data_IF_959847687099
#
_entry.id   IF_959847687099
#
_cell.length_a   1.000
_cell.length_b   1.000
_cell.length_c   1.000
_cell.angle_alpha   90.00
_cell.angle_beta   90.00
_cell.angle_gamma   90.00
#
_symmetry.space_group_name_H-M   'P 1'
#
loop_
_entity.id
_entity.type
_entity.pdbx_description
1 polymer ?
#
# COMPACT_ATOMS: atom_id res chain seq x y z
N UNK A 1 39.04 -50.49 -33.10
CA UNK A 1 39.84 -49.51 -32.76
C UNK A 1 40.29 -49.38 -31.78
N UNK A 2 41.69 -49.21 -30.85
CA UNK A 2 42.37 -48.31 -30.59
C UNK A 2 42.34 -47.91 -29.42
N UNK A 3 42.39 -48.22 -28.16
CA UNK A 3 43.41 -47.50 -27.20
C UNK A 3 42.97 -45.18 -26.84
N UNK A 4 43.44 -45.27 -25.57
CA UNK A 4 44.11 -45.34 -24.38
C UNK A 4 43.56 -44.30 -23.11
N UNK A 5 43.92 -45.30 -22.16
CA UNK A 5 44.41 -44.15 -20.72
C UNK A 5 45.99 -44.41 -21.03
N UNK A 6 46.48 -43.51 -19.84
CA UNK A 6 46.30 -43.01 -18.49
C UNK A 6 46.88 -41.75 -17.95
N UNK A 7 47.00 -41.35 -16.88
CA UNK A 7 47.55 -41.32 -15.55
C UNK A 7 47.52 -40.95 -14.28
N UNK A 8 46.82 -41.54 -13.78
CA UNK A 8 47.78 -41.51 -12.08
C UNK A 8 47.50 -40.18 -11.11
N UNK A 9 46.79 -40.55 -10.13
CA UNK A 9 47.64 -40.11 -8.75
C UNK A 9 47.77 -39.51 -7.99
N UNK A 10 47.84 -38.58 -6.79
CA UNK A 10 48.29 -38.61 -6.20
C UNK A 10 47.33 -38.58 -4.94
N UNK A 11 47.82 -39.28 -3.71
CA UNK A 11 46.69 -39.42 -2.33
C UNK A 11 47.66 -38.27 -1.85
N UNK A 12 46.83 -37.51 -0.84
CA UNK A 12 47.33 -37.05 0.58
C UNK A 12 46.15 -36.82 1.51
N UNK A 13 46.67 -37.50 2.44
CA UNK A 13 45.45 -37.63 3.91
C UNK A 13 45.59 -36.79 4.40
N UNK A 14 44.61 -35.84 5.15
CA UNK A 14 44.11 -35.11 6.23
C UNK A 14 43.57 -35.30 6.78
N UNK A 15 43.70 -36.01 7.77
CA UNK A 15 42.99 -36.24 9.40
C UNK A 15 41.75 -35.94 9.64
N UNK A 16 40.93 -36.51 10.33
CA UNK A 16 39.48 -36.52 11.14
C UNK A 16 39.64 -35.20 12.04
N UNK A 17 39.02 -34.11 12.32
CA UNK A 17 38.82 -33.32 13.30
C UNK A 17 37.70 -33.07 13.44
N UNK A 18 36.93 -33.79 14.57
CA UNK A 18 35.53 -33.85 15.20
C UNK A 18 35.75 -32.06 16.13
N UNK A 19 35.08 -31.04 15.52
CA UNK A 19 35.25 -29.65 16.45
C UNK A 19 33.23 -29.29 16.23
N UNK A 20 32.64 -29.58 16.91
CA UNK A 20 31.47 -28.75 17.61
C UNK A 20 30.84 -27.87 17.01
N UNK A 21 29.18 -28.19 16.28
CA UNK A 21 27.83 -27.42 16.16
C UNK A 21 28.24 -26.11 16.97
N UNK A 22 28.75 -24.92 16.75
CA UNK A 22 28.68 -23.28 17.09
C UNK A 22 27.65 -22.72 16.12
N UNK A 23 26.14 -22.75 16.71
CA UNK A 23 25.47 -22.17 15.73
C UNK A 23 26.08 -20.56 15.54
N UNK A 24 25.87 -20.19 14.47
CA UNK A 24 26.30 -19.02 13.68
C UNK A 24 25.51 -17.96 14.62
N UNK A 25 25.16 -17.38 15.51
CA UNK A 25 24.11 -16.02 16.04
C UNK A 25 24.87 -15.27 15.25
N UNK A 26 24.53 -14.62 13.59
CA UNK A 26 24.60 -13.39 13.05
C UNK A 26 23.90 -12.32 14.43
N UNK A 27 24.88 -11.71 14.74
CA UNK A 27 24.12 -10.82 15.82
C UNK A 27 23.82 -9.63 14.80
N UNK A 28 22.75 -9.16 14.27
CA UNK A 28 21.87 -8.42 13.61
C UNK A 28 22.60 -6.79 14.61
N UNK A 29 23.25 -5.69 13.68
CA UNK A 29 22.98 -4.66 14.90
C UNK A 29 22.01 -4.17 14.88
N UNK A 30 21.56 -3.62 16.15
CA UNK A 30 20.55 -3.21 16.62
C UNK A 30 20.84 -1.81 16.07
N UNK A 31 20.10 -1.60 15.49
CA UNK A 31 19.66 -0.50 15.00
C UNK A 31 19.34 0.56 16.11
N UNK A 32 19.37 1.76 16.10
CA UNK A 32 19.24 2.89 16.99
C UNK A 32 17.35 3.09 16.90
N UNK A 33 17.03 2.71 18.01
CA UNK A 33 15.31 2.93 17.72
C UNK A 33 14.88 4.36 17.23
N UNK A 34 14.56 4.00 15.78
CA UNK A 34 14.24 5.21 15.19
C UNK A 34 13.25 6.12 16.09
N UNK A 35 13.50 7.64 16.46
CA UNK A 35 12.28 8.79 17.04
C UNK A 35 10.99 8.29 16.94
N UNK A 36 10.57 7.53 17.67
CA UNK A 36 8.91 7.26 17.60
C UNK A 36 8.03 8.52 17.00
N UNK A 37 8.03 8.08 15.76
CA UNK A 37 7.01 9.00 14.81
C UNK A 37 5.93 8.97 15.60
N UNK A 38 5.40 10.04 16.77
CA UNK A 38 4.25 10.32 16.59
C UNK A 38 2.91 9.87 15.68
N UNK A 39 2.80 8.28 16.02
CA UNK A 39 1.33 7.14 15.54
C UNK A 39 0.45 8.43 15.67
N UNK A 40 0.34 9.00 14.50
CA UNK A 40 -1.25 10.19 15.37
C UNK A 40 -2.38 9.18 14.68
N UNK A 41 -3.31 8.90 15.44
CA UNK A 41 -4.20 7.80 15.46
C UNK A 41 -5.66 8.23 14.25
N UNK A 42 -5.13 7.80 13.17
CA UNK A 42 -5.73 8.26 12.10
C UNK A 42 -6.78 7.67 12.19
N UNK A 43 -7.35 6.52 12.60
CA UNK A 43 -8.29 5.59 12.85
C UNK A 43 -8.93 6.02 14.05
N UNK A 44 -9.30 7.93 14.33
CA UNK A 44 -10.00 8.48 14.86
C UNK A 44 -11.68 8.48 14.48
N UNK A 45 -12.68 8.70 14.87
CA UNK A 45 -14.17 8.81 14.96
C UNK A 45 -14.70 8.49 13.11
N UNK A 46 -14.67 7.11 12.97
CA UNK A 46 -15.20 7.34 11.30
C UNK A 46 -16.11 8.08 11.39
N UNK A 47 -17.22 8.61 12.09
CA UNK A 47 -18.31 9.45 11.16
C UNK A 47 -17.85 10.71 11.39
N UNK A 48 -16.03 11.18 11.78
CA UNK A 48 -15.86 12.62 11.60
C UNK A 48 -14.75 12.56 10.17
N UNK A 49 -14.77 11.57 9.64
CA UNK A 49 -13.83 11.32 8.39
C UNK A 49 -15.05 11.09 7.22
N UNK A 50 -16.27 10.54 7.66
CA UNK A 50 -18.06 10.87 6.62
C UNK A 50 -18.26 12.04 6.53
N UNK A 51 -18.07 13.19 7.61
CA UNK A 51 -18.63 14.40 8.07
C UNK A 51 -18.26 15.28 6.93
N UNK A 52 -16.63 14.61 6.91
CA UNK A 52 -15.63 15.58 6.40
C UNK A 52 -16.13 16.41 4.68
N UNK A 53 -15.83 17.51 4.49
CA UNK A 53 -16.54 18.05 3.35
C UNK A 53 -15.40 17.40 1.99
N UNK A 54 -14.37 17.14 2.40
CA UNK A 54 -13.75 16.59 2.00
C UNK A 54 -13.87 15.14 0.77
N UNK A 55 -14.37 14.32 1.79
CA UNK A 55 -15.20 13.40 1.53
C UNK A 55 -15.86 13.13 0.64
N UNK A 56 -17.05 14.16 0.72
CA UNK A 56 -17.97 14.56 -0.15
C UNK A 56 -17.45 15.06 -1.39
N UNK A 57 -16.60 15.80 -1.17
CA UNK A 57 -16.20 16.12 -2.63
C UNK A 57 -15.16 15.43 -3.41
N UNK A 58 -14.60 14.25 -2.73
CA UNK A 58 -13.85 13.01 -3.51
C UNK A 58 -15.24 12.16 -3.77
N UNK A 59 -16.77 12.10 -3.24
CA UNK A 59 -17.91 11.01 -3.40
C UNK A 59 -18.13 12.18 -5.11
N UNK A 60 -18.25 13.74 -4.96
CA UNK A 60 -18.45 14.32 -6.21
C UNK A 60 -17.66 14.17 -7.53
N UNK A 61 -16.47 14.04 -7.09
CA UNK A 61 -15.64 14.09 -8.18
C UNK A 61 -15.79 12.56 -8.74
N UNK A 62 -16.33 11.36 -7.95
CA UNK A 62 -15.85 9.82 -8.25
C UNK A 62 -17.53 9.93 -9.01
N UNK A 63 -18.30 10.42 -9.05
CA UNK A 63 -19.55 10.39 -9.85
C UNK A 63 -19.72 11.26 -11.13
N UNK A 64 -18.88 12.27 -10.67
CA UNK A 64 -18.59 13.37 -11.60
C UNK A 64 -17.47 12.29 -13.07
N UNK A 65 -16.40 11.62 -12.73
CA UNK A 65 -15.80 10.67 -13.70
C UNK A 65 -15.60 9.86 -13.88
N UNK A 66 -16.59 9.03 -13.41
CA UNK A 66 -16.71 7.25 -13.26
C UNK A 66 -18.43 7.24 -13.09
N UNK A 67 -19.58 8.43 -13.06
CA UNK A 67 -20.88 7.95 -13.34
C UNK A 67 -21.05 7.24 -14.85
N UNK A 68 -22.37 7.09 -14.60
CA UNK A 68 -22.79 6.44 -16.28
C UNK A 68 -22.59 7.59 -16.91
N UNK A 69 -22.35 6.99 -18.05
CA UNK A 69 -22.27 8.31 -19.64
C UNK A 69 -20.86 9.18 -19.22
N UNK A 70 -20.24 9.17 -18.54
CA UNK A 70 -18.63 9.61 -18.55
C UNK A 70 -17.78 9.38 -19.57
N UNK A 71 -17.21 9.84 -20.02
CA UNK A 71 -16.09 9.71 -21.04
C UNK A 71 -15.04 8.67 -20.54
N UNK A 72 -14.47 8.52 -21.30
CA UNK A 72 -13.21 7.40 -21.01
C UNK A 72 -12.37 8.21 -19.82
N UNK A 73 -11.81 7.10 -19.16
CA UNK A 73 -11.60 7.92 -18.02
C UNK A 73 -10.00 8.46 -17.97
N UNK A 74 -9.81 9.48 -17.69
CA UNK A 74 -8.65 9.78 -17.29
C UNK A 74 -7.51 9.54 -16.25
N UNK A 75 -7.51 8.20 -15.76
CA UNK A 75 -6.50 7.95 -14.52
C UNK A 75 -5.67 8.74 -13.89
N UNK A 76 -5.31 9.47 -14.70
CA UNK A 76 -4.03 10.38 -13.85
C UNK A 76 -4.63 11.77 -13.76
N UNK A 77 -5.87 12.17 -14.26
CA UNK A 77 -6.26 13.33 -14.23
C UNK A 77 -6.89 13.44 -12.62
N UNK A 78 -7.65 11.85 -12.72
CA UNK A 78 -8.81 11.86 -11.32
C UNK A 78 -7.96 11.51 -10.27
N UNK A 79 -6.46 10.87 -10.06
CA UNK A 79 -5.76 10.94 -9.27
C UNK A 79 -5.23 11.62 -8.61
N UNK A 80 -4.88 13.28 -9.61
CA UNK A 80 -4.23 14.27 -9.43
C UNK A 80 -5.36 15.10 -8.08
N UNK A 81 -6.53 15.21 -8.49
CA UNK A 81 -7.28 15.50 -8.09
C UNK A 81 -8.45 15.09 -6.85
N UNK A 82 -8.01 13.65 -7.08
CA UNK A 82 -8.20 12.96 -5.51
C UNK A 82 -6.88 12.88 -4.62
N UNK A 83 -5.78 13.48 -4.87
CA UNK A 83 -4.90 13.90 -4.15
C UNK A 83 -4.78 15.28 -3.25
N UNK A 84 -5.52 16.02 -4.24
CA UNK A 84 -5.46 17.75 -3.82
C UNK A 84 -6.27 17.27 -2.58
N UNK A 85 -7.37 16.71 -2.93
CA UNK A 85 -8.64 16.57 -2.33
C UNK A 85 -7.73 16.20 -0.17
N UNK A 86 -7.44 14.93 -0.72
CA UNK A 86 -6.80 14.40 0.38
C UNK A 86 -5.88 15.41 1.31
N UNK A 87 -5.09 15.95 0.85
CA UNK A 87 -4.08 16.81 1.32
C UNK A 87 -4.84 18.03 2.16
N UNK A 88 -5.98 18.10 1.62
CA UNK A 88 -6.97 18.88 2.10
C UNK A 88 -7.73 18.41 3.16
N UNK A 89 -8.41 17.34 3.40
CA UNK A 89 -8.66 16.07 4.49
C UNK A 89 -7.65 16.03 5.74
N UNK A 90 -6.71 15.79 4.99
CA UNK A 90 -5.27 16.06 6.33
C UNK A 90 -5.04 17.05 6.94
N UNK A 91 -5.15 18.47 5.90
CA UNK A 91 -5.16 19.93 6.90
C UNK A 91 -6.47 19.91 8.03
N UNK A 92 -7.60 19.61 7.26
CA UNK A 92 -8.93 19.60 8.33
C UNK A 92 -9.24 18.70 9.06
N UNK A 93 -8.48 17.64 9.38
CA UNK A 93 -8.71 16.38 10.16
C UNK A 93 -7.21 16.82 11.43
N UNK A 94 -6.37 17.90 11.09
CA UNK A 94 -5.08 18.41 11.91
C UNK A 94 -4.15 17.32 11.77
N UNK A 95 -4.14 16.44 10.74
CA UNK A 95 -2.93 15.67 10.07
C UNK A 95 -2.04 16.18 9.08
N UNK A 96 -0.83 15.62 9.08
CA UNK A 96 -0.03 16.18 7.80
C UNK A 96 -1.10 15.90 6.20
N UNK A 97 -0.92 17.00 5.91
CA UNK A 97 -1.78 16.83 4.45
C UNK A 97 -0.71 15.57 3.09
N UNK A 98 0.55 15.67 3.48
CA UNK A 98 1.19 14.44 3.00
C UNK A 98 1.12 13.44 3.07
N UNK A 99 0.83 13.34 4.49
CA UNK A 99 0.75 11.96 5.35
C UNK A 99 -0.49 11.43 4.90
N UNK A 100 -1.76 12.20 4.55
CA UNK A 100 -3.12 12.11 4.86
C UNK A 100 -2.75 11.19 3.03
N UNK A 101 -2.26 12.18 1.73
CA UNK A 101 -2.37 11.95 0.90
C UNK A 101 -1.34 10.29 0.55
N UNK A 102 -0.62 10.47 1.23
CA UNK A 102 0.73 9.00 0.94
C UNK A 102 -0.68 7.62 1.38
N UNK A 103 -0.86 7.93 2.68
CA UNK A 103 -2.11 7.01 3.34
C UNK A 103 -2.93 6.47 2.45
N UNK A 104 -3.97 7.92 1.28
CA UNK A 104 -5.03 7.34 0.71
C UNK A 104 -4.78 7.28 -0.72
N UNK A 105 -3.60 6.94 -0.97
CA UNK A 105 -2.95 7.29 -2.76
C UNK A 105 -3.72 5.95 -3.65
N UNK A 106 -3.85 4.30 -2.78
CA UNK A 106 -4.21 3.99 -3.76
C UNK A 106 -6.25 4.07 -3.84
N UNK A 107 -6.55 4.57 -3.20
CA UNK A 107 -7.87 4.47 -3.10
C UNK A 107 -8.54 4.79 -4.56
N UNK A 108 -8.16 6.17 -4.90
CA UNK A 108 -8.45 6.13 -6.49
C UNK A 108 -8.73 5.25 -7.64
N UNK A 109 -7.63 4.29 -7.35
CA UNK A 109 -7.53 3.60 -8.37
C UNK A 109 -8.39 1.93 -8.12
N UNK A 110 -8.52 1.86 -6.48
CA UNK A 110 -9.86 1.44 -5.99
C UNK A 110 -10.72 1.44 -6.33
N UNK A 111 -11.46 3.11 -6.26
CA UNK A 111 -12.66 3.07 -6.70
C UNK A 111 -13.01 2.96 -8.17
N UNK A 112 -12.13 3.26 -9.34
CA UNK A 112 -11.91 3.31 -10.44
C UNK A 112 -12.38 1.55 -10.90
N UNK A 113 -12.10 0.39 -9.62
CA UNK A 113 -12.17 -0.66 -10.07
C UNK A 113 -13.39 -1.22 -9.48
N UNK A 114 -13.96 -0.60 -8.54
CA UNK A 114 -14.98 -1.17 -7.85
C UNK A 114 -16.33 -0.39 -8.69
N UNK A 115 -16.23 0.67 -9.11
CA UNK A 115 -17.30 1.43 -10.18
C UNK A 115 -17.20 0.33 -11.47
N UNK A 116 -16.39 0.09 -11.84
CA UNK A 116 -16.17 -1.12 -13.11
C UNK A 116 -17.05 -2.19 -12.35
N UNK A 117 -16.76 -2.69 -11.34
CA UNK A 117 -17.22 -4.05 -10.90
C UNK A 117 -19.08 -3.75 -10.89
N UNK A 118 -19.18 -3.24 -9.47
CA UNK A 118 -20.22 -2.54 -9.56
C UNK A 118 -20.54 -1.23 -9.73
N UNK A 119 -21.14 -0.44 -10.41
CA UNK A 119 -20.88 1.02 -10.63
C UNK A 119 -22.83 1.44 -10.09
N UNK A 120 -23.21 1.07 -9.42
CA UNK A 120 -24.52 1.45 -7.99
C UNK A 120 -23.67 1.97 -6.48
N UNK A 121 -21.93 1.71 -6.61
CA UNK A 121 -21.57 2.10 -5.22
C UNK A 121 -21.69 3.63 -5.68
N UNK A 122 -21.62 4.16 -6.87
CA UNK A 122 -22.18 6.01 -7.50
C UNK A 122 -23.93 6.39 -6.64
N UNK A 123 -24.35 5.44 -6.58
CA UNK A 123 -26.29 5.93 -6.37
C UNK A 123 -26.53 6.78 -5.31
N UNK A 124 -25.20 6.74 -4.23
CA UNK A 124 -25.51 7.29 -3.31
C UNK A 124 -24.02 7.64 -2.66
N UNK A 125 -23.58 8.53 -1.31
CA UNK A 125 -23.15 8.53 -1.08
C UNK A 125 -22.61 7.31 0.38
N UNK A 126 -23.93 6.80 1.08
CA UNK A 126 -23.83 5.92 1.87
C UNK A 126 -23.50 4.36 1.24
N UNK A 127 -23.69 4.44 0.02
CA UNK A 127 -23.42 3.02 -0.67
C UNK A 127 -21.67 3.27 -1.10
N UNK A 128 -20.97 4.39 -1.90
CA UNK A 128 -19.77 5.14 -1.76
C UNK A 128 -18.79 4.46 -0.67
N UNK A 129 -19.24 5.23 0.54
CA UNK A 129 -18.45 5.13 1.64
C UNK A 129 -18.26 3.53 2.55
N UNK A 130 -19.65 2.61 2.16
CA UNK A 130 -19.65 1.30 2.50
C UNK A 130 -18.91 0.33 1.64
N UNK A 131 -18.91 0.76 0.63
CA UNK A 131 -17.56 0.13 -1.01
C UNK A 131 -16.14 0.56 -0.34
N UNK A 132 -16.00 1.42 0.87
CA UNK A 132 -14.44 2.15 0.48
C UNK A 132 -14.12 1.47 2.39
N UNK A 133 -15.02 1.76 3.07
CA UNK A 133 -14.68 1.79 4.66
C UNK A 133 -15.01 0.07 5.00
N UNK A 134 -16.06 -0.42 4.67
CA UNK A 134 -17.14 -1.37 4.88
C UNK A 134 -18.35 -0.80 5.47
N UNK A 135 -19.11 -2.29 5.62
CA UNK A 135 -20.50 -1.80 5.94
C UNK A 135 -20.50 -1.40 7.65
N UNK A 136 -21.56 -0.30 7.98
CA UNK A 136 -21.81 0.39 9.36
C UNK A 136 -22.20 -0.61 10.49
#
# INVERSE_FOLDING_TARGET
>A
MRRAFPVQIALATAVASLALSGAARAQHPVAPPAPAGRTVDLQGDPRAFMNNPQIHAFYDLSVATLGRGAPPVDVKAYEAKSFALFRALGAAMGASPEAMQDHLKLIPRQVIQIVKEDPKVLDSFDAFTDALVGPK
#
